data_IF_005766543997
#
_entry.id   IF_005766543997
#
_cell.length_a   1.000
_cell.length_b   1.000
_cell.length_c   1.000
_cell.angle_alpha   90.00
_cell.angle_beta   90.00
_cell.angle_gamma   90.00
#
_symmetry.space_group_name_H-M   'P 1'
#
loop_
_entity.id
_entity.type
_entity.pdbx_description
1 polymer ?
#
# COMPACT_ATOMS: atom_id res chain seq x y z
N UNK A 1 17.80 20.09 1.18
CA UNK A 1 19.04 18.95 1.72
C UNK A 1 17.94 18.04 2.77
N UNK A 2 17.21 18.13 3.82
CA UNK A 2 16.94 17.71 4.69
C UNK A 2 15.64 17.16 4.44
N UNK A 3 14.44 17.52 3.70
CA UNK A 3 13.57 16.74 3.16
C UNK A 3 13.92 15.47 2.23
N UNK A 4 14.82 15.61 1.77
CA UNK A 4 15.23 14.76 0.54
C UNK A 4 15.66 13.29 1.53
N UNK A 5 16.28 13.75 2.74
CA UNK A 5 16.74 12.79 3.14
C UNK A 5 15.92 11.97 4.51
N UNK A 6 14.86 12.72 4.89
CA UNK A 6 14.07 11.69 5.34
C UNK A 6 13.17 11.30 4.05
N UNK A 7 12.94 11.76 2.79
CA UNK A 7 12.04 10.58 2.16
C UNK A 7 12.77 9.66 1.89
N UNK A 8 14.16 9.74 1.92
CA UNK A 8 14.95 8.83 1.62
C UNK A 8 15.01 7.81 2.20
N UNK A 9 15.22 7.69 3.63
CA UNK A 9 15.62 6.97 4.69
C UNK A 9 14.45 6.44 5.40
N UNK A 10 13.17 6.84 5.07
CA UNK A 10 11.71 6.26 5.16
C UNK A 10 11.74 4.68 5.49
N UNK A 11 11.96 4.08 6.65
CA UNK A 11 12.11 2.33 6.91
C UNK A 11 10.83 1.60 5.86
N UNK A 12 9.40 1.91 6.41
CA UNK A 12 8.84 1.67 5.13
C UNK A 12 8.75 1.84 3.37
N UNK A 13 9.33 3.01 3.30
CA UNK A 13 10.05 3.00 2.03
C UNK A 13 10.84 2.10 1.20
N UNK A 14 12.12 2.09 1.89
CA UNK A 14 13.23 1.78 1.48
C UNK A 14 12.64 -0.09 1.39
N UNK A 15 11.83 -0.48 2.48
CA UNK A 15 11.08 -2.13 2.45
C UNK A 15 10.65 -2.31 1.25
N UNK A 16 9.44 -1.05 1.42
CA UNK A 16 8.39 -1.61 0.16
C UNK A 16 9.72 -1.17 -1.64
N UNK A 17 10.22 -0.60 -1.43
CA UNK A 17 11.16 0.09 -3.03
C UNK A 17 11.69 -1.30 -3.41
N UNK A 18 11.61 -2.51 -2.92
CA UNK A 18 12.25 -3.80 -2.77
C UNK A 18 11.00 -4.68 -3.83
N UNK A 19 9.73 -4.49 -3.46
CA UNK A 19 8.56 -5.06 -4.23
C UNK A 19 7.75 -4.45 -4.64
N UNK A 20 6.68 -5.23 -5.14
CA UNK A 20 5.34 -4.48 -6.49
C UNK A 20 5.05 -3.69 -5.89
N UNK A 21 4.89 -3.01 -4.74
CA UNK A 21 4.00 -2.23 -4.12
C UNK A 21 4.00 -0.45 -4.98
N UNK A 22 2.41 -0.22 -4.85
CA UNK A 22 2.26 0.98 -5.67
C UNK A 22 2.11 2.28 -4.43
N UNK A 23 2.53 1.89 -3.62
CA UNK A 23 2.21 3.05 -2.44
C UNK A 23 3.30 4.52 -2.90
N UNK A 24 4.33 4.50 -3.59
CA UNK A 24 5.41 5.31 -3.46
C UNK A 24 4.90 5.95 -5.03
N UNK A 25 4.38 5.06 -5.85
CA UNK A 25 3.81 5.98 -6.74
C UNK A 25 2.42 6.86 -6.68
N UNK A 26 1.73 6.42 -5.86
CA UNK A 26 0.19 6.80 -5.17
C UNK A 26 1.10 8.44 -4.24
N UNK A 27 1.94 8.37 -3.79
CA UNK A 27 2.92 9.58 -3.05
C UNK A 27 3.02 10.43 -3.78
N UNK A 28 3.87 10.39 -4.72
CA UNK A 28 4.43 11.04 -6.52
C UNK A 28 2.86 11.87 -6.80
N UNK A 29 2.28 11.17 -6.69
CA UNK A 29 0.86 11.80 -7.16
C UNK A 29 0.63 12.56 -6.24
N UNK A 30 -0.05 12.56 -5.30
CA UNK A 30 -0.24 13.34 -4.29
C UNK A 30 0.36 14.68 -3.88
N UNK A 31 2.09 14.12 -3.93
CA UNK A 31 2.77 15.23 -4.08
C UNK A 31 2.59 16.55 -4.99
N UNK A 32 2.52 16.05 -6.23
CA UNK A 32 1.96 16.27 -7.59
C UNK A 32 0.66 17.38 -7.25
N UNK A 33 -0.10 16.94 -6.94
CA UNK A 33 -1.34 17.37 -6.84
C UNK A 33 -1.10 18.39 -5.59
N UNK A 34 -0.62 18.63 -4.40
CA UNK A 34 -0.50 19.47 -3.36
C UNK A 34 0.58 20.32 -3.65
N UNK A 35 1.15 20.11 -4.48
CA UNK A 35 2.26 21.40 -5.20
C UNK A 35 1.80 21.89 -6.46
N UNK A 36 1.06 21.96 -7.08
CA UNK A 36 -0.25 21.85 -8.13
C UNK A 36 -1.35 23.12 -7.69
N UNK A 37 -1.88 22.28 -6.30
CA UNK A 37 -2.80 22.76 -5.73
C UNK A 37 -2.12 24.36 -4.91
N UNK A 38 -0.87 24.43 -4.22
CA UNK A 38 -0.01 25.56 -3.66
C UNK A 38 0.33 26.46 -4.94
N UNK A 39 1.00 25.78 -5.74
CA UNK A 39 1.03 27.05 -6.86
C UNK A 39 0.30 27.44 -7.59
N UNK A 40 -0.96 27.17 -7.56
CA UNK A 40 -2.02 27.43 -8.24
C UNK A 40 -1.89 27.24 -9.91
N UNK A 41 -1.31 26.31 -9.85
CA UNK A 41 -1.13 26.10 -11.64
C UNK A 41 -2.10 25.21 -12.38
N UNK A 42 -3.51 25.51 -11.91
CA UNK A 42 -4.76 25.34 -13.01
C UNK A 42 -5.43 24.14 -12.85
N UNK A 43 -6.77 24.19 -12.97
CA UNK A 43 -7.63 22.41 -13.12
C UNK A 43 -7.23 21.65 -14.04
N UNK A 44 -5.86 21.76 -14.79
CA UNK A 44 -5.75 21.01 -15.68
C UNK A 44 -4.38 20.33 -14.98
N UNK A 45 -3.54 20.73 -14.14
CA UNK A 45 -2.89 19.83 -13.66
C UNK A 45 -2.90 19.22 -12.22
N UNK A 46 -4.05 19.78 -11.61
CA UNK A 46 -4.75 19.53 -10.25
C UNK A 46 -5.69 18.33 -10.67
N UNK A 47 -6.26 18.49 -12.01
CA UNK A 47 -7.14 17.23 -12.51
C UNK A 47 -6.12 15.88 -12.84
N UNK A 48 -4.93 16.31 -13.64
CA UNK A 48 -4.21 15.63 -14.00
C UNK A 48 -3.95 14.63 -13.09
N UNK A 49 -3.32 15.19 -11.88
CA UNK A 49 -2.37 14.44 -10.88
C UNK A 49 -3.91 14.01 -9.58
N UNK A 50 -4.68 14.53 -9.47
CA UNK A 50 -5.83 13.70 -8.82
C UNK A 50 -6.12 12.14 -9.95
N UNK A 51 -6.53 12.40 -11.52
CA UNK A 51 -6.86 11.64 -11.58
C UNK A 51 -6.11 10.24 -12.21
N UNK A 52 -4.07 10.37 -11.85
CA UNK A 52 -3.45 9.62 -11.79
C UNK A 52 -3.19 9.53 -10.25
N UNK A 53 -3.16 9.73 -9.60
CA UNK A 53 -3.43 9.87 -7.83
C UNK A 53 -4.37 8.64 -7.92
N UNK A 54 -5.59 8.38 -8.35
CA UNK A 54 -6.86 7.72 -8.55
C UNK A 54 -6.44 6.49 -9.27
N UNK A 55 -5.66 6.29 -10.31
CA UNK A 55 -5.34 5.43 -11.30
C UNK A 55 -4.73 4.39 -10.74
N UNK A 56 -4.02 5.25 -9.63
CA UNK A 56 -2.77 4.49 -8.43
C UNK A 56 -3.68 3.56 -7.84
N UNK A 57 -4.19 3.79 -7.26
CA UNK A 57 -4.57 3.36 -5.91
C UNK A 57 -5.88 3.95 -5.45
N UNK A 58 -7.18 3.26 -5.21
CA UNK A 58 -8.59 3.80 -4.64
C UNK A 58 -8.74 4.93 -3.06
N UNK A 59 -6.99 4.33 -2.47
CA UNK A 59 -6.78 5.29 -1.33
C UNK A 59 -6.47 6.67 -1.60
N UNK A 60 -6.25 7.19 -2.55
CA UNK A 60 -6.04 8.47 -3.33
C UNK A 60 -7.22 9.34 -2.98
N UNK A 61 -8.71 8.92 -2.52
CA UNK A 61 -9.25 9.39 -2.92
C UNK A 61 -9.71 9.96 -1.46
N UNK A 62 -9.31 9.45 -0.33
CA UNK A 62 -9.11 9.73 1.43
C UNK A 62 -8.46 10.76 0.83
N UNK A 63 -7.03 10.56 0.61
CA UNK A 63 -5.87 11.12 1.13
C UNK A 63 -6.24 12.78 0.18
N UNK A 64 -6.62 12.73 -1.12
CA UNK A 64 -6.81 13.76 -1.93
C UNK A 64 -8.01 15.06 -1.55
N UNK A 65 -9.31 14.33 -1.17
CA UNK A 65 -10.32 14.77 -0.61
C UNK A 65 -9.68 15.97 0.25
N UNK A 66 -9.07 16.18 1.33
CA UNK A 66 -8.54 17.45 2.31
C UNK A 66 -8.13 18.33 1.44
N UNK A 67 -7.16 17.72 0.60
CA UNK A 67 -6.61 18.67 -0.67
C UNK A 67 -7.52 19.69 -1.86
N UNK A 68 -8.93 19.00 -2.05
CA UNK A 68 -9.34 19.00 -3.02
C UNK A 68 -10.14 20.18 -2.37
N UNK A 69 -10.79 19.86 -1.07
CA UNK A 69 -11.47 20.82 -0.51
C UNK A 69 -10.79 21.91 -0.19
N UNK A 70 -10.10 22.49 -0.08
CA UNK A 70 -8.97 23.24 0.01
C UNK A 70 -8.76 24.08 -1.21
N UNK A 71 -8.69 22.96 -1.94
CA UNK A 71 -8.55 24.03 -3.79
C UNK A 71 -10.04 24.37 -3.92
N UNK A 72 -10.82 23.74 -4.06
CA UNK A 72 -12.63 24.08 -4.25
C UNK A 72 -13.11 25.65 -3.16
N UNK A 73 -12.53 25.77 -2.33
CA UNK A 73 -12.74 26.93 -0.90
C UNK A 73 -11.70 28.27 -1.42
N UNK A 74 -10.58 27.83 -1.59
CA UNK A 74 -9.59 29.07 -2.20
C UNK A 74 -10.15 29.86 -3.60
N UNK A 75 -10.95 28.62 -4.90
CA UNK A 75 -11.27 29.04 -5.63
C UNK A 75 -12.63 29.67 -5.63
N UNK A 76 -13.69 29.10 -5.01
CA UNK A 76 -15.09 29.99 -4.18
C UNK A 76 -14.72 31.31 -3.62
N UNK A 77 -13.74 31.51 -2.92
CA UNK A 77 -13.04 32.70 -2.65
C UNK A 77 -12.65 33.60 -3.21
N UNK A 78 -11.97 32.98 -4.22
CA UNK A 78 -10.86 34.39 -4.75
C UNK A 78 -11.52 34.47 -5.95
N UNK A 79 -12.23 33.49 -6.80
CA UNK A 79 -13.00 33.52 -8.18
C UNK A 79 -13.87 32.56 -8.58
N UNK A 80 -15.46 32.87 -7.47
CA UNK A 80 -16.05 31.96 -7.90
C UNK A 80 -16.69 31.38 -9.41
N UNK A 81 -16.53 32.42 -9.67
CA UNK A 81 -17.01 32.46 -11.70
C UNK A 81 -16.07 31.61 -12.14
N UNK A 82 -14.71 30.91 -11.64
CA UNK A 82 -14.11 30.16 -12.53
C UNK A 82 -14.57 28.67 -11.80
N UNK A 83 -15.02 28.17 -10.41
CA UNK A 83 -15.51 27.21 -9.88
C UNK A 83 -16.02 25.83 -10.93
N UNK A 84 -17.06 26.72 -11.38
CA UNK A 84 -17.74 25.40 -12.54
C UNK A 84 -16.53 25.07 -13.67
N UNK A 85 -16.34 26.05 -13.77
CA UNK A 85 -15.19 25.14 -14.81
C UNK A 85 -13.86 24.51 -14.37
N UNK A 86 -13.23 25.15 -13.34
CA UNK A 86 -12.54 24.44 -12.53
C UNK A 86 -12.59 22.84 -12.17
N UNK A 87 -14.06 22.59 -11.57
CA UNK A 87 -14.58 21.44 -11.05
C UNK A 87 -14.76 20.51 -12.66
N UNK A 88 -15.31 21.00 -13.41
CA UNK A 88 -15.90 20.23 -14.48
C UNK A 88 -14.23 20.07 -15.49
N UNK A 89 -13.01 20.95 -15.54
CA UNK A 89 -12.14 20.08 -16.27
C UNK A 89 -11.30 19.02 -15.02
N UNK A 90 -10.99 19.26 -13.38
CA UNK A 90 -11.00 18.21 -13.03
C UNK A 90 -11.90 16.89 -12.83
N UNK A 91 -12.58 16.96 -13.18
CA UNK A 91 -13.63 15.50 -12.99
C UNK A 91 -13.25 15.09 -14.22
N UNK A 92 -13.50 16.13 -15.51
CA UNK A 92 -13.17 15.14 -16.87
C UNK A 92 -12.23 14.79 -16.62
N UNK A 93 -10.87 15.49 -16.46
CA UNK A 93 -9.42 14.29 -16.39
C UNK A 93 -9.69 12.97 -15.25
N UNK A 94 -10.37 13.31 -14.14
CA UNK A 94 -10.30 12.49 -13.28
C UNK A 94 -11.14 10.49 -13.65
N UNK A 95 -12.31 11.25 -14.53
CA UNK A 95 -12.84 9.95 -15.39
C UNK A 95 -12.77 9.49 -16.43
N UNK A 96 -11.99 10.60 -17.30
CA UNK A 96 -11.58 9.97 -18.59
C UNK A 96 -9.77 9.22 -18.33
N UNK A 97 -9.13 9.49 -17.11
CA UNK A 97 -8.14 8.57 -16.99
C UNK A 97 -8.29 7.15 -16.25
N UNK A 98 -9.32 7.19 -15.63
CA UNK A 98 -9.83 6.39 -14.96
C UNK A 98 -10.80 4.97 -15.36
N UNK A 99 -11.30 5.90 -16.42
CA UNK A 99 -12.38 5.30 -17.51
C UNK A 99 -12.27 3.44 -17.56
N UNK A 100 -11.05 3.47 -18.07
CA UNK A 100 -10.61 2.22 -18.63
C UNK A 100 -10.88 0.66 -17.41
N UNK A 101 -10.15 1.14 -16.16
CA UNK A 101 -10.72 0.11 -15.00
C UNK A 101 -11.89 0.24 -14.98
N UNK A 102 -12.57 1.62 -14.40
CA UNK A 102 -13.92 1.74 -14.29
C UNK A 102 -15.04 0.67 -14.95
N UNK A 103 -14.66 0.63 -16.75
CA UNK A 103 -15.27 0.10 -17.49
C UNK A 103 -15.07 -1.70 -17.19
N UNK A 104 -13.90 -1.82 -16.88
CA UNK A 104 -13.84 -3.18 -16.64
C UNK A 104 -14.57 -3.87 -15.06
N UNK A 105 -14.64 -3.05 -14.20
CA UNK A 105 -14.57 -3.66 -12.62
C UNK A 105 -16.63 -3.61 -12.63
N UNK A 106 -16.84 -2.93 -13.20
CA UNK A 106 -18.50 -2.57 -13.74
C UNK A 106 -19.07 -3.96 -14.60
N UNK A 107 -18.39 -4.41 -15.53
CA UNK A 107 -18.29 -5.39 -16.11
C UNK A 107 -18.15 -6.51 -15.27
N UNK A 108 -17.02 -6.92 -14.71
CA UNK A 108 -16.97 -7.93 -14.25
C UNK A 108 -17.51 -7.97 -12.96
N UNK A 109 -17.75 -7.00 -11.95
CA UNK A 109 -17.86 -7.14 -10.50
C UNK A 109 -19.08 -6.12 -10.32
N UNK A 110 -19.56 -5.21 -10.89
CA UNK A 110 -21.08 -4.48 -10.77
C UNK A 110 -21.05 -3.23 -10.10
N UNK A 111 -19.86 -3.03 -10.15
CA UNK A 111 -19.14 -1.66 -9.22
C UNK A 111 -17.82 -1.18 -9.64
N UNK A 112 -17.85 0.03 -9.66
CA UNK A 112 -16.60 1.07 -10.15
C UNK A 112 -15.41 0.84 -9.32
N UNK A 113 -15.59 0.67 -8.20
CA UNK A 113 -14.48 0.16 -7.51
C UNK A 113 -14.30 -1.15 -7.13
N UNK A 114 -14.93 -2.07 -8.06
CA UNK A 114 -14.69 -3.43 -7.77
C UNK A 114 -15.77 -3.78 -6.74
N UNK A 115 -14.91 -5.34 -6.45
CA UNK A 115 -15.32 -6.33 -5.19
C UNK A 115 -14.52 -6.33 -4.17
N UNK A 116 -14.88 -6.05 -3.05
CA UNK A 116 -14.04 -6.67 -1.76
C UNK A 116 -13.72 -5.32 -0.65
N UNK A 117 -14.15 -4.19 -1.20
CA UNK A 117 -13.92 -2.73 -0.13
C UNK A 117 -14.52 -3.19 0.80
N UNK A 118 -15.77 -3.75 1.14
CA UNK A 118 -16.82 -4.03 1.99
C UNK A 118 -16.20 -4.47 3.19
N UNK A 119 -14.85 -5.32 3.12
CA UNK A 119 -13.74 -6.31 4.30
C UNK A 119 -13.05 -5.11 4.54
N UNK A 120 -12.66 -3.87 3.82
CA UNK A 120 -11.53 -3.45 4.55
C UNK A 120 -11.99 -1.94 4.79
N UNK A 121 -13.36 -1.69 4.96
CA UNK A 121 -13.98 -0.40 5.32
C UNK A 121 -14.76 -0.43 6.50
N UNK A 122 -14.31 0.25 7.55
CA UNK A 122 -15.21 0.43 8.90
C UNK A 122 -16.76 -0.05 8.23
N UNK A 123 -17.01 -1.24 9.50
CA UNK A 123 -18.56 -1.12 9.20
C UNK A 123 -19.51 -0.36 10.01
N UNK A 124 -18.76 0.09 10.92
CA UNK A 124 -19.38 1.44 12.41
C UNK A 124 -18.68 2.66 12.24
N UNK A 125 -19.19 3.15 12.44
CA UNK A 125 -18.95 4.85 12.14
C UNK A 125 -18.89 5.21 13.58
N UNK A 126 -18.32 6.24 14.19
CA UNK A 126 -18.45 7.16 15.38
C UNK A 126 -17.45 7.27 16.54
N UNK A 127 -16.95 8.58 17.04
CA UNK A 127 -16.03 9.33 17.92
C UNK A 127 -15.19 8.31 18.49
N UNK A 128 -15.90 7.20 19.01
CA UNK A 128 -15.17 6.09 19.44
C UNK A 128 -14.35 4.78 19.03
N UNK A 129 -14.61 4.68 17.85
CA UNK A 129 -14.68 3.96 16.65
C UNK A 129 -13.18 4.91 15.80
N UNK A 130 -13.76 6.00 16.03
CA UNK A 130 -12.32 6.80 15.26
C UNK A 130 -10.77 6.92 16.16
N UNK A 131 -11.76 7.35 17.51
CA UNK A 131 -10.29 7.53 18.54
C UNK A 131 -9.66 6.24 18.94
N UNK A 132 -10.44 4.94 18.61
CA UNK A 132 -9.44 3.62 18.54
C UNK A 132 -8.56 3.36 17.29
N UNK A 133 -9.10 4.16 16.07
CA UNK A 133 -8.34 4.01 14.67
C UNK A 133 -7.08 4.69 15.08
N UNK A 134 -7.35 6.01 15.34
CA UNK A 134 -6.02 7.13 15.41
C UNK A 134 -5.28 6.45 16.34
N UNK A 135 -5.54 5.87 17.63
CA UNK A 135 -4.50 5.53 18.61
C UNK A 135 -3.67 4.19 17.67
N UNK A 136 -4.59 2.93 17.25
CA UNK A 136 -4.10 1.75 16.64
C UNK A 136 -3.18 1.95 15.27
N UNK A 137 -3.53 2.45 14.39
CA UNK A 137 -3.15 3.29 13.20
C UNK A 137 -1.61 3.63 13.86
N UNK A 138 -1.37 5.14 14.54
CA UNK A 138 -0.67 5.80 15.30
C UNK A 138 0.17 4.60 15.72
N UNK A 139 0.06 3.66 16.82
CA UNK A 139 0.86 2.71 17.06
C UNK A 139 1.27 1.60 16.42
N UNK A 140 0.76 1.24 15.15
CA UNK A 140 1.30 0.40 14.51
C UNK A 140 2.86 1.57 13.48
N UNK A 141 2.69 2.71 13.50
CA UNK A 141 3.92 3.85 13.39
C UNK A 141 4.66 3.44 14.19
N UNK A 142 4.60 3.46 15.33
CA UNK A 142 5.50 3.47 17.00
C UNK A 142 5.63 2.22 16.88
N UNK A 143 5.95 0.91 16.02
CA UNK A 143 6.07 -0.01 16.48
C UNK A 143 8.04 0.14 16.68
N UNK A 144 8.11 -1.02 17.69
CA UNK A 144 9.25 -1.16 17.93
C UNK A 144 9.82 -2.72 18.58
N UNK A 145 11.27 -2.85 18.95
CA UNK A 145 11.89 -4.48 18.87
C UNK A 145 11.07 -4.72 20.62
N UNK A 146 10.83 -6.00 20.82
CA UNK A 146 10.12 -6.18 21.58
C UNK A 146 11.39 -6.46 23.21
N UNK A 147 11.22 -5.73 24.30
CA UNK A 147 9.85 -5.76 24.65
C UNK A 147 8.93 -4.44 24.84
N UNK A 148 9.65 -3.45 23.95
CA UNK A 148 9.14 -2.04 23.80
C UNK A 148 7.66 -2.10 23.15
N UNK A 149 7.65 -2.78 22.00
CA UNK A 149 6.88 -3.07 20.97
C UNK A 149 5.22 -3.63 21.98
N UNK A 150 5.64 -5.06 22.91
CA UNK A 150 4.53 -5.02 23.64
C UNK A 150 4.02 -4.11 24.85
N UNK A 151 4.82 -3.21 25.37
CA UNK A 151 4.31 -2.33 26.19
C UNK A 151 2.95 -0.86 25.45
N UNK A 152 4.30 -0.68 23.94
CA UNK A 152 2.83 -0.12 22.88
C UNK A 152 1.79 -0.59 22.81
N UNK A 153 2.03 -2.11 22.27
CA UNK A 153 0.53 -2.48 22.30
C UNK A 153 -1.03 -2.59 23.57
N UNK A 154 0.23 -3.08 24.97
CA UNK A 154 -0.33 -2.98 26.10
C UNK A 154 -0.65 -1.97 26.31
N UNK A 155 -0.26 -0.47 26.40
CA UNK A 155 -0.94 1.35 26.56
C UNK A 155 -2.23 0.78 26.06
N UNK A 156 -2.25 0.55 24.50
CA UNK A 156 -2.77 0.65 23.72
C UNK A 156 -4.17 0.02 24.35
N UNK A 157 -4.17 -1.03 24.57
CA UNK A 157 -5.39 -2.17 24.95
C UNK A 157 -5.85 -1.42 26.36
N UNK A 158 -4.92 -1.13 27.04
CA UNK A 158 -5.42 -0.21 28.75
C UNK A 158 -6.12 0.49 28.52
N UNK A 159 -6.22 1.69 27.55
CA UNK A 159 -6.49 2.70 26.88
C UNK A 159 -7.90 2.77 26.70
N UNK A 160 -8.20 1.43 25.52
CA UNK A 160 -9.10 1.47 24.82
C UNK A 160 -10.22 0.51 26.20
N UNK A 161 -9.96 -0.04 26.83
CA UNK A 161 -10.38 -0.80 27.90
C UNK A 161 -11.02 0.51 28.80
N UNK A 162 -10.34 1.83 29.69
CA UNK A 162 -10.95 2.86 30.02
C UNK A 162 -11.59 3.68 29.75
N UNK A 163 -11.96 3.22 28.47
CA UNK A 163 -12.75 4.39 27.73
C UNK A 163 -14.05 3.47 27.37
N UNK A 164 -13.95 1.67 27.13
CA UNK A 164 -14.93 1.00 27.46
C UNK A 164 -14.97 0.95 25.66
N UNK A 165 -13.92 0.94 24.89
CA UNK A 165 -13.70 0.39 23.77
C UNK A 165 -13.58 -0.58 23.68
N UNK A 166 -13.61 -1.60 22.33
CA UNK A 166 -13.20 -2.59 22.45
C UNK A 166 -12.04 -2.86 20.67
N UNK A 167 -10.54 -2.69 21.68
CA UNK A 167 -9.67 -2.84 20.54
C UNK A 167 -9.73 -3.82 19.23
N UNK A 168 -10.49 -4.59 19.57
CA UNK A 168 -10.38 -6.09 18.67
C UNK A 168 -11.94 -6.04 18.41
N UNK A 169 -12.26 -5.35 18.35
CA UNK A 169 -14.11 -4.87 17.43
C UNK A 169 -13.87 -5.51 16.12
N UNK A 170 -14.40 -6.56 15.41
CA UNK A 170 -14.26 -6.90 13.95
C UNK A 170 -15.26 -6.03 13.23
N UNK A 171 -15.89 -4.90 13.73
CA UNK A 171 -16.77 -3.94 12.47
C UNK A 171 -15.47 -3.15 12.34
N UNK A 172 -14.56 -2.89 12.85
CA UNK A 172 -13.27 -1.85 12.93
C UNK A 172 -12.03 -2.43 12.87
N UNK A 173 -11.46 -4.24 12.30
CA UNK A 173 -10.99 -4.45 12.64
C UNK A 173 -10.56 -5.90 11.70
N UNK A 174 -9.73 -5.93 10.76
CA UNK A 174 -9.65 -6.90 9.67
C UNK A 174 -9.23 -8.52 10.69
N UNK A 175 -10.27 -9.40 11.08
CA UNK A 175 -10.13 -10.12 11.47
C UNK A 175 -8.56 -11.21 12.05
N UNK A 176 -8.67 -10.21 13.28
CA UNK A 176 -7.48 -10.96 14.20
C UNK A 176 -8.22 -10.94 15.71
N UNK A 177 -8.00 -12.17 16.59
CA UNK A 177 -7.97 -12.46 18.09
C UNK A 177 -7.95 -11.79 18.58
N UNK A 178 -6.56 -10.70 18.51
CA UNK A 178 -6.07 -9.42 19.02
C UNK A 178 -5.80 -8.28 18.65
N UNK A 179 -5.82 -7.25 18.69
CA UNK A 179 -4.80 -6.38 18.40
C UNK A 179 -3.25 -6.66 18.90
N UNK A 180 -2.75 -6.51 17.84
CA UNK A 180 -1.06 -6.40 18.34
C UNK A 180 -0.34 -5.86 16.96
N UNK A 181 0.94 -5.10 17.36
CA UNK A 181 1.63 -4.84 16.41
C UNK A 181 2.70 -5.61 15.32
N UNK A 182 3.75 -5.40 14.36
CA UNK A 182 3.85 -6.02 13.42
C UNK A 182 5.47 -6.43 14.43
N UNK A 183 5.92 -7.44 14.87
CA UNK A 183 7.43 -7.81 15.39
C UNK A 183 8.53 -7.56 13.83
N UNK A 184 7.89 -7.86 12.89
CA UNK A 184 8.72 -8.13 11.71
C UNK A 184 8.87 -6.73 11.23
N UNK A 185 9.80 -6.10 12.00
CA UNK A 185 9.99 -4.69 11.56
C UNK A 185 11.02 -4.37 10.11
N UNK A 186 11.45 -5.44 9.86
CA UNK A 186 12.32 -4.86 8.59
C UNK A 186 11.17 -5.56 7.36
N UNK A 187 9.98 -6.44 7.56
CA UNK A 187 9.62 -6.36 6.49
C UNK A 187 8.26 -5.39 5.74
N UNK A 188 8.42 -5.80 4.43
CA UNK A 188 7.56 -4.65 3.81
C UNK A 188 6.61 -3.82 3.89
N UNK A 189 5.33 -5.49 4.63
CA UNK A 189 4.49 -4.74 5.30
C UNK A 189 3.86 -3.74 6.67
N UNK A 190 5.15 -4.23 6.89
CA UNK A 190 5.19 -4.24 8.52
C UNK A 190 5.73 -2.74 8.96
N UNK A 191 7.07 -2.38 8.25
CA UNK A 191 8.06 -1.30 8.59
C UNK A 191 7.43 -0.07 9.21
N UNK A 192 8.16 0.08 10.59
CA UNK A 192 7.67 1.18 11.28
C UNK A 192 8.29 2.62 10.86
N UNK A 193 7.51 3.63 10.53
CA UNK A 193 8.46 5.14 10.46
C UNK A 193 8.50 5.84 11.76
N UNK A 194 8.61 5.17 12.53
CA UNK A 194 8.81 5.99 14.17
C UNK A 194 9.22 7.29 14.29
N UNK A 195 10.35 7.34 13.48
CA UNK A 195 11.36 8.52 13.75
C UNK A 195 10.34 9.80 13.08
N UNK A 196 10.43 9.00 11.74
CA UNK A 196 9.60 10.24 10.64
C UNK A 196 8.31 10.50 11.68
N UNK A 197 7.08 9.66 12.20
CA UNK A 197 5.97 10.35 12.88
C UNK A 197 6.03 11.09 13.86
N UNK A 198 7.46 10.84 15.27
CA UNK A 198 7.94 11.90 15.67
C UNK A 198 8.61 13.30 15.50
N UNK A 199 9.22 12.90 14.32
CA UNK A 199 9.19 14.59 13.55
C UNK A 199 8.30 15.44 13.07
N UNK A 200 7.40 14.56 12.43
CA UNK A 200 6.64 14.94 11.41
C UNK A 200 4.96 15.64 12.62
N UNK A 201 5.25 14.89 13.72
CA UNK A 201 4.29 15.40 14.78
C UNK A 201 4.96 16.71 15.35
N UNK A 202 6.19 17.27 15.67
CA UNK A 202 6.67 17.95 16.01
C UNK A 202 6.92 19.21 14.62
N UNK A 203 7.00 18.71 13.98
CA UNK A 203 6.94 19.79 12.54
C UNK A 203 5.26 20.53 12.37
N UNK A 204 4.52 19.21 12.43
CA UNK A 204 3.30 19.68 13.22
C UNK A 204 2.87 20.92 13.93
N UNK A 205 3.05 20.54 15.15
CA UNK A 205 3.30 21.13 15.74
C UNK A 205 4.36 22.68 16.07
N UNK A 206 5.17 22.78 15.63
CA UNK A 206 6.23 24.04 15.24
C UNK A 206 5.25 24.80 14.23
N UNK A 207 5.02 24.16 13.21
CA UNK A 207 4.26 25.02 12.30
C UNK A 207 2.93 26.23 12.70
N UNK A 208 2.24 25.82 13.62
CA UNK A 208 1.16 26.35 14.46
C UNK A 208 1.89 27.42 15.43
N UNK A 209 2.53 26.58 16.03
CA UNK A 209 3.35 27.43 17.46
C UNK A 209 4.31 28.61 17.63
N UNK A 210 5.60 27.82 16.70
CA UNK A 210 6.24 28.68 16.67
C UNK A 210 6.77 29.68 15.43
N UNK A 211 6.58 31.32 15.73
CA UNK A 211 6.86 32.36 15.01
C UNK A 211 7.44 32.23 13.76
N UNK A 212 8.19 32.12 13.62
CA UNK A 212 8.56 32.03 12.37
C UNK A 212 8.44 31.00 11.49
N UNK A 213 7.89 29.81 11.58
CA UNK A 213 6.95 29.07 10.99
C UNK A 213 5.44 29.38 10.64
N UNK A 214 5.22 30.15 11.31
CA UNK A 214 3.65 30.88 11.49
C UNK A 214 3.28 31.32 10.41
N UNK A 215 4.25 31.80 9.74
CA UNK A 215 4.34 33.21 8.26
C UNK A 215 4.33 31.80 7.23
N UNK A 216 4.45 30.56 7.24
CA UNK A 216 4.28 29.88 5.73
C UNK A 216 2.89 29.16 6.18
N UNK A 217 2.21 29.69 5.30
CA UNK A 217 0.86 29.32 5.23
C UNK A 217 0.71 28.46 4.42
N UNK A 218 1.38 28.15 3.23
CA UNK A 218 1.31 26.90 2.15
C UNK A 218 1.77 25.67 3.25
N UNK A 219 2.72 25.68 4.23
CA UNK A 219 3.09 24.55 5.16
C UNK A 219 1.79 24.88 5.98
N UNK A 220 0.87 25.24 6.72
CA UNK A 220 -0.43 25.16 7.59
C UNK A 220 -1.00 24.30 6.73
N UNK A 221 -1.34 25.22 5.43
CA UNK A 221 -2.02 24.01 4.26
C UNK A 221 -2.15 22.96 4.39
N UNK A 222 -0.78 22.33 3.92
CA UNK A 222 0.09 20.88 3.87
C UNK A 222 -0.24 20.18 5.32
N UNK A 223 -0.38 20.84 6.31
CA UNK A 223 0.18 19.91 7.42
C UNK A 223 -1.54 19.86 7.97
N UNK A 224 -2.40 20.78 7.74
CA UNK A 224 -3.61 20.96 7.68
C UNK A 224 -4.02 19.33 7.15
N UNK A 225 -3.81 19.81 5.75
CA UNK A 225 -4.41 18.52 4.69
C UNK A 225 -4.44 17.16 4.88
N UNK A 226 -2.53 16.85 5.33
CA UNK A 226 -2.02 15.29 5.84
C UNK A 226 -2.69 15.14 6.77
N UNK A 227 -2.99 16.00 8.30
CA UNK A 227 -3.54 15.60 9.11
C UNK A 227 -5.12 15.06 8.95
N UNK A 228 -6.02 15.87 8.51
CA UNK A 228 -7.21 15.39 7.45
C UNK A 228 -7.50 14.46 6.64
N UNK A 229 -6.49 14.10 6.12
CA UNK A 229 -6.27 12.80 4.98
C UNK A 229 -6.20 11.65 6.09
N UNK A 230 -5.14 11.44 7.12
CA UNK A 230 -5.24 10.31 8.17
C UNK A 230 -6.34 10.43 8.79
N UNK A 231 -7.04 11.56 9.42
CA UNK A 231 -8.47 11.20 10.28
C UNK A 231 -8.97 10.74 9.11
N UNK A 232 -9.78 10.69 7.74
CA UNK A 232 -9.98 10.09 6.82
C UNK A 232 -9.58 8.83 6.73
N UNK A 233 -8.60 8.61 6.69
CA UNK A 233 -8.09 6.94 6.46
C UNK A 233 -8.33 6.22 8.07
N UNK A 234 -8.03 6.59 8.96
CA UNK A 234 -8.42 5.94 9.89
C UNK A 234 -10.01 5.89 10.18
N UNK A 235 -11.15 6.50 9.32
CA UNK A 235 -12.41 7.21 9.98
C UNK A 235 -12.89 5.49 8.73
N UNK A 236 -12.43 5.49 7.53
CA UNK A 236 -12.89 5.00 6.53
C UNK A 236 -12.17 3.17 6.35
N UNK A 237 -11.22 3.45 7.28
CA UNK A 237 -10.79 1.79 6.85
C UNK A 237 -10.81 1.17 8.54
N UNK A 238 -10.50 -0.34 8.24
CA UNK A 238 -10.34 -1.02 9.49
C UNK A 238 -9.05 -0.96 9.40
N UNK A 239 -8.50 -1.23 10.86
CA UNK A 239 -7.13 -1.54 11.21
C UNK A 239 -6.69 -2.99 10.82
N UNK A 240 -5.48 -2.77 10.21
CA UNK A 240 -4.98 -4.15 10.17
C UNK A 240 -3.19 -4.38 10.30
N UNK A 241 -2.71 -5.02 10.99
CA UNK A 241 -1.35 -5.04 10.96
C UNK A 241 -0.23 -4.64 10.09
N UNK A 242 -0.63 -4.89 8.93
CA UNK A 242 -0.13 -5.37 7.73
C UNK A 242 -0.18 -4.21 6.45
N UNK A 243 -1.33 -3.24 6.90
CA UNK A 243 -1.92 -1.95 6.31
C UNK A 243 -0.96 -0.98 6.86
N UNK A 244 0.02 -0.95 7.74
CA UNK A 244 0.82 0.51 8.55
C UNK A 244 1.20 0.82 6.58
N UNK A 245 1.86 0.03 6.21
CA UNK A 245 2.44 0.65 4.95
C UNK A 245 1.47 1.82 4.39
N UNK A 246 0.28 1.39 4.20
CA UNK A 246 -0.77 2.39 3.13
C UNK A 246 -0.28 3.89 4.14
N UNK A 247 -0.07 4.15 5.11
CA UNK A 247 0.30 5.70 5.19
C UNK A 247 1.52 6.14 4.59
N UNK A 248 2.21 5.79 3.96
CA UNK A 248 3.30 5.96 3.22
C UNK A 248 3.24 7.29 2.50
N UNK A 249 2.23 7.26 2.02
CA UNK A 249 2.00 8.68 1.17
C UNK A 249 1.92 10.22 2.32
N UNK A 250 1.15 9.84 3.47
CA UNK A 250 1.73 11.01 4.43
C UNK A 250 2.47 11.15 4.74
N UNK A 251 3.74 10.41 5.29
CA UNK A 251 5.04 10.37 5.31
C UNK A 251 5.54 11.05 4.35
N UNK A 252 5.87 11.04 2.82
CA UNK A 252 6.31 11.48 1.79
C UNK A 252 5.55 13.46 1.89
N UNK A 253 4.75 13.11 1.84
CA UNK A 253 4.00 14.46 2.04
C UNK A 253 4.30 15.09 3.59
N UNK A 254 4.86 14.39 4.84
CA UNK A 254 5.47 15.36 5.78
C UNK A 254 6.88 15.75 5.78
N UNK A 255 7.37 14.94 4.67
CA UNK A 255 9.30 15.21 4.42
C UNK A 255 9.35 16.69 3.99
N UNK A 256 8.72 17.74 3.32
CA UNK A 256 8.73 19.06 3.22
C UNK A 256 8.32 19.95 4.27
N UNK A 257 7.40 19.41 5.10
CA UNK A 257 7.39 20.15 6.51
C UNK A 257 8.51 20.18 7.46
N UNK A 258 8.95 18.86 8.04
CA UNK A 258 9.97 18.58 8.64
C UNK A 258 11.08 18.93 7.77
N UNK A 259 11.28 19.38 6.49
CA UNK A 259 12.80 19.81 5.89
C UNK A 259 12.80 21.36 6.13
N UNK A 260 11.43 22.19 6.24
CA UNK A 260 11.16 23.49 6.29
C UNK A 260 11.26 23.63 7.77
N UNK A 261 10.83 22.95 8.91
CA UNK A 261 11.20 23.21 10.15
C UNK A 261 12.68 22.92 10.46
N UNK A 262 13.64 22.41 9.85
CA UNK A 262 14.88 22.11 10.08
C UNK A 262 15.79 23.15 9.18
N UNK A 263 15.13 23.51 8.18
CA UNK A 263 15.60 24.91 7.54
C UNK A 263 15.67 26.03 8.10
N UNK A 264 14.55 26.29 8.96
CA UNK A 264 14.70 27.99 9.47
C UNK A 264 14.64 27.65 11.04
N UNK A 265 15.15 26.49 11.64
CA UNK A 265 15.21 26.64 13.26
C UNK A 265 15.99 26.08 13.73
N UNK A 266 16.86 25.15 12.56
CA UNK A 266 18.51 24.58 12.99
C UNK A 266 19.33 25.20 12.44
N UNK A 267 20.73 25.13 13.11
CA UNK A 267 21.99 25.84 12.07
C UNK A 267 22.16 24.57 11.99
N UNK A 268 22.93 25.08 10.66
CA UNK A 268 23.36 23.98 9.38
C UNK A 268 24.37 22.86 9.86
N UNK A 269 24.76 22.97 11.10
CA UNK A 269 25.47 21.70 11.14
C UNK A 269 24.92 20.58 12.39
N UNK A 270 23.71 20.96 12.82
CA UNK A 270 22.54 20.57 13.52
C UNK A 270 21.69 19.77 12.24
N UNK A 271 21.18 20.38 11.28
CA UNK A 271 20.75 20.01 10.61
C UNK A 271 21.13 19.01 9.77
N UNK A 272 22.33 18.82 9.39
CA UNK A 272 23.24 18.23 8.64
C UNK A 272 23.38 17.01 9.49
N UNK A 273 23.71 17.23 11.09
CA UNK A 273 23.71 15.54 11.95
C UNK A 273 22.64 15.16 12.22
N UNK A 274 21.58 15.75 11.73
CA UNK A 274 20.33 14.99 11.79
C UNK A 274 19.93 14.54 10.58
N UNK A 275 19.88 15.00 9.66
CA UNK A 275 20.18 13.98 8.04
C UNK A 275 21.62 12.90 8.24
N UNK A 276 22.33 13.02 8.76
CA UNK A 276 22.98 11.75 9.23
C UNK A 276 22.61 10.70 9.94
N UNK A 277 21.93 11.51 10.99
CA UNK A 277 21.46 10.04 11.85
C UNK A 277 20.32 9.12 11.56
N UNK A 278 19.58 10.81 10.03
CA UNK A 278 18.59 9.10 9.15
C UNK A 278 18.43 8.10 8.53
N UNK A 279 19.66 8.55 7.77
CA UNK A 279 20.82 7.79 6.77
C UNK A 279 21.06 6.75 7.92
N UNK A 280 21.63 6.54 8.68
CA UNK A 280 22.15 5.46 9.89
C UNK A 280 21.21 4.53 10.18
N UNK A 281 20.16 5.66 10.45
CA UNK A 281 18.93 4.90 11.20
C UNK A 281 18.45 3.88 10.44
N UNK A 282 17.82 4.40 9.11
CA UNK A 282 17.76 3.50 7.91
C UNK A 282 18.51 2.53 7.54
N UNK A 283 19.28 1.84 8.01
CA UNK A 283 20.30 0.43 7.40
C UNK A 283 19.64 -0.58 7.64
N UNK A 284 19.06 -0.95 8.68
CA UNK A 284 18.49 -2.01 8.74
C UNK A 284 17.26 -2.14 7.64
N UNK A 285 16.55 -1.24 7.39
CA UNK A 285 15.70 -1.63 6.43
C UNK A 285 16.17 -1.54 4.83
N UNK A 286 17.45 -0.92 4.55
CA UNK A 286 18.42 -1.10 3.21
C UNK A 286 18.81 -2.69 3.38
N UNK A 287 19.32 -3.22 4.57
CA UNK A 287 20.61 -3.72 4.83
C UNK A 287 20.18 -5.43 4.93
N UNK A 288 18.76 -5.46 5.88
CA UNK A 288 18.51 -6.74 6.48
C UNK A 288 17.07 -6.78 6.44
N UNK A 289 16.44 -6.39 4.82
CA UNK A 289 15.03 -6.38 4.79
C UNK A 289 14.73 -8.13 4.74
N UNK A 290 13.78 -8.19 5.46
CA UNK A 290 13.71 -9.54 5.50
C UNK A 290 13.47 -10.62 4.66
N UNK A 291 12.73 -10.34 3.64
CA UNK A 291 13.03 -11.08 2.37
C UNK A 291 13.73 -10.71 1.31
N UNK A 292 14.04 -9.70 1.20
CA UNK A 292 15.33 -9.51 0.27
C UNK A 292 16.48 -9.08 0.73
N UNK A 293 17.29 -9.26 1.80
CA UNK A 293 18.24 -8.69 2.26
C UNK A 293 19.09 -8.72 1.47
N UNK A 294 20.55 -7.80 1.32
CA UNK A 294 21.61 -7.48 1.20
C UNK A 294 22.55 -8.43 1.94
N UNK A 295 22.34 -8.38 3.22
CA UNK A 295 23.36 -9.10 4.65
C UNK A 295 22.33 -9.83 4.94
N UNK A 296 22.45 -11.45 4.79
CA UNK A 296 21.40 -12.40 5.19
C UNK A 296 21.76 -12.34 6.79
N UNK A 297 20.92 -12.36 7.69
CA UNK A 297 20.81 -12.69 9.62
C UNK A 297 20.09 -13.51 9.70
N UNK A 298 20.30 -14.53 9.98
CA UNK A 298 19.70 -15.82 10.85
C UNK A 298 18.28 -15.32 11.74
N UNK A 299 18.54 -14.64 12.43
CA UNK A 299 17.72 -13.98 13.77
C UNK A 299 16.52 -13.39 12.84
N UNK A 300 17.15 -12.72 11.88
CA UNK A 300 16.11 -11.04 11.31
C UNK A 300 15.60 -11.41 9.94
N UNK A 301 16.05 -12.53 9.19
CA UNK A 301 15.53 -12.54 7.50
C UNK A 301 15.31 -14.14 6.88
N UNK A 302 14.30 -14.14 6.45
CA UNK A 302 13.87 -15.51 6.13
C UNK A 302 14.45 -15.98 4.55
N UNK A 303 15.11 -15.17 3.66
CA UNK A 303 15.92 -15.78 2.57
C UNK A 303 17.24 -15.03 2.65
N UNK A 304 17.99 -15.98 1.69
CA UNK A 304 19.41 -15.32 1.96
C UNK A 304 19.94 -14.01 0.84
N UNK A 305 20.99 -13.83 1.18
CA UNK A 305 20.95 -12.20 0.22
C UNK A 305 20.88 -12.32 -1.14
N UNK A 306 20.66 -11.36 -1.58
CA UNK A 306 19.68 -11.50 -3.05
C UNK A 306 21.34 -11.25 -3.39
N UNK A 307 22.49 -11.00 -3.68
CA UNK A 307 23.93 -11.21 -3.80
C UNK A 307 24.12 -12.38 -4.62
N UNK A 308 23.38 -13.48 -3.83
CA UNK A 308 23.57 -14.95 -3.99
C UNK A 308 22.93 -15.98 -4.27
N UNK A 309 21.66 -15.46 -4.14
CA UNK A 309 20.00 -16.11 -4.02
C UNK A 309 19.97 -16.47 -5.81
N UNK A 310 19.09 -17.29 -5.87
CA UNK A 310 18.70 -18.03 -7.09
C UNK A 310 17.40 -16.84 -7.15
N UNK A 311 17.81 -16.18 -9.14
CA UNK A 311 16.72 -15.11 -9.32
C UNK A 311 15.31 -15.80 -9.30
N UNK A 312 15.31 -17.02 -9.59
CA UNK A 312 13.75 -17.97 -9.53
C UNK A 312 12.98 -18.10 -8.40
N UNK A 313 14.07 -18.49 -7.44
CA UNK A 313 13.84 -18.84 -5.82
C UNK A 313 13.17 -17.52 -5.21
N UNK A 314 13.98 -16.38 -5.49
CA UNK A 314 13.78 -14.79 -5.20
C UNK A 314 12.33 -14.32 -5.45
N UNK A 315 11.32 -14.97 -6.54
CA UNK A 315 10.30 -14.63 -6.57
C UNK A 315 9.31 -15.29 -5.79
N UNK A 316 9.68 -16.34 -5.17
CA UNK A 316 9.11 -16.94 -4.26
C UNK A 316 9.40 -16.54 -2.35
N UNK A 317 10.29 -15.75 -2.02
CA UNK A 317 10.85 -15.34 -1.18
C UNK A 317 9.74 -15.63 0.02
N UNK A 318 8.64 -14.30 -0.18
CA UNK A 318 7.24 -14.19 0.67
C UNK A 318 6.49 -15.71 0.64
N UNK A 319 6.80 -16.89 0.06
CA UNK A 319 5.97 -17.93 -0.27
C UNK A 319 6.61 -18.97 -0.69
N UNK A 320 8.09 -19.69 0.18
CA UNK A 320 8.93 -20.10 -0.90
C UNK A 320 7.94 -21.72 -0.73
N UNK A 321 7.56 -22.35 0.12
CA UNK A 321 6.56 -23.40 -0.03
C UNK A 321 6.06 -23.46 -1.74
N UNK A 322 5.75 -22.60 -2.29
CA UNK A 322 4.72 -23.08 -3.93
C UNK A 322 5.69 -22.79 -4.15
N UNK A 323 7.23 -23.07 -4.66
CA UNK A 323 8.20 -22.81 -5.58
C UNK A 323 8.29 -24.33 -6.29
N UNK A 324 8.27 -25.04 -5.25
CA UNK A 324 8.29 -26.71 -5.77
C UNK A 324 7.18 -27.04 -6.74
N UNK A 325 5.57 -26.63 -5.80
CA UNK A 325 4.24 -27.19 -6.47
C UNK A 325 4.20 -26.61 -7.97
N UNK A 326 4.76 -25.28 -8.15
CA UNK A 326 4.12 -24.30 -9.22
C UNK A 326 5.41 -24.89 -10.26
N UNK A 327 6.51 -24.82 -9.97
CA UNK A 327 7.53 -25.16 -11.26
C UNK A 327 7.10 -26.76 -11.67
N UNK A 328 6.66 -27.87 -10.85
CA UNK A 328 6.00 -29.43 -10.94
C UNK A 328 5.01 -28.77 -12.44
N UNK A 329 4.09 -27.87 -11.91
CA UNK A 329 2.64 -27.49 -12.39
C UNK A 329 3.26 -27.20 -13.94
N UNK A 330 4.54 -26.30 -14.17
CA UNK A 330 5.04 -25.52 -14.96
C UNK A 330 5.42 -26.14 -16.06
N UNK A 331 6.49 -27.05 -15.45
CA UNK A 331 6.85 -28.36 -16.15
C UNK A 331 6.23 -29.41 -17.13
N UNK A 332 4.70 -29.47 -16.23
CA UNK A 332 3.37 -29.96 -17.02
C UNK A 332 3.17 -29.72 -18.35
N UNK A 333 3.16 -28.47 -17.84
CA UNK A 333 2.37 -27.71 -19.02
C UNK A 333 3.32 -27.26 -19.95
N UNK A 334 4.83 -27.37 -19.90
CA UNK A 334 5.93 -27.44 -21.02
C UNK A 334 5.75 -28.97 -21.93
N UNK A 335 5.86 -29.66 -21.45
CA UNK A 335 6.00 -31.10 -21.62
C UNK A 335 4.56 -31.72 -22.35
N UNK A 336 3.75 -30.70 -22.48
CA UNK A 336 2.29 -30.87 -23.15
C UNK A 336 2.67 -29.82 -24.54
N UNK A 337 3.90 -29.44 -24.29
CA UNK A 337 3.83 -28.30 -25.81
C UNK A 337 3.08 -27.24 -25.98
N UNK A 338 2.21 -26.48 -24.71
CA UNK A 338 0.80 -25.92 -24.73
C UNK A 338 1.24 -24.62 -24.85
N UNK A 339 0.87 -23.65 -25.86
CA UNK A 339 0.95 -22.18 -26.17
C UNK A 339 0.13 -21.46 -25.46
N UNK A 340 -1.33 -21.93 -25.30
CA UNK A 340 -2.11 -21.12 -25.19
C UNK A 340 -3.04 -22.06 -23.60
N UNK A 341 -2.71 -20.93 -22.54
CA UNK A 341 -2.88 -21.95 -21.33
C UNK A 341 -4.11 -20.87 -20.30
N UNK A 342 -4.69 -21.75 -20.25
CA UNK A 342 -5.81 -20.80 -18.42
C UNK A 342 -5.33 -20.89 -17.45
N UNK A 343 -5.73 -20.00 -16.55
CA UNK A 343 -5.29 -19.51 -15.63
C UNK A 343 -6.16 -19.54 -14.22
N UNK A 344 -6.12 -20.30 -13.88
CA UNK A 344 -7.71 -20.82 -12.81
C UNK A 344 -7.61 -20.48 -11.23
N UNK A 345 -7.09 -19.05 -11.42
CA UNK A 345 -6.02 -18.21 -10.05
C UNK A 345 -7.13 -17.43 -9.19
N UNK A 346 -7.19 -17.52 -8.25
CA UNK A 346 -8.36 -16.86 -6.84
C UNK A 346 -7.29 -15.60 -6.83
N UNK A 347 -8.42 -14.42 -5.71
CA UNK A 347 -7.65 -13.50 -5.48
C UNK A 347 -6.49 -13.01 -5.07
N UNK A 348 -5.90 -14.10 -4.20
CA UNK A 348 -5.15 -13.89 -3.39
C UNK A 348 -3.72 -14.52 -4.12
N UNK A 349 -3.87 -15.71 -4.77
CA UNK A 349 -3.19 -16.65 -6.04
C UNK A 349 -2.00 -15.84 -6.30
N UNK A 350 -0.90 -16.17 -6.19
CA UNK A 350 0.23 -15.72 -6.99
C UNK A 350 0.61 -16.29 -8.84
N UNK A 351 0.08 -15.43 -9.26
CA UNK A 351 0.19 -15.19 -10.50
C UNK A 351 1.26 -14.55 -11.07
N UNK A 352 2.07 -13.84 -10.43
CA UNK A 352 3.17 -13.66 -11.41
C UNK A 352 4.31 -14.19 -11.71
N UNK A 353 4.41 -15.44 -10.23
CA UNK A 353 5.51 -16.61 -10.40
C UNK A 353 5.05 -18.04 -11.80
N UNK A 354 3.97 -17.41 -11.79
CA UNK A 354 3.53 -18.26 -13.19
C UNK A 354 3.78 -18.38 -14.44
N UNK A 355 3.94 -16.61 -14.55
CA UNK A 355 4.43 -16.29 -15.72
C UNK A 355 5.84 -15.99 -15.74
N UNK A 356 6.46 -15.97 -15.03
CA UNK A 356 7.93 -16.20 -14.89
C UNK A 356 8.39 -17.94 -15.49
N UNK A 357 7.93 -18.76 -14.64
CA UNK A 357 8.03 -20.23 -14.90
C UNK A 357 7.44 -20.35 -16.82
N UNK A 358 6.48 -19.87 -16.98
CA UNK A 358 5.90 -20.32 -17.94
C UNK A 358 6.65 -19.45 -18.97
N UNK A 359 7.00 -18.33 -19.28
CA UNK A 359 7.78 -17.27 -20.31
C UNK A 359 6.31 -16.56 -21.04
N UNK A 360 6.42 -16.09 -21.90
CA UNK A 360 5.95 -15.65 -23.19
C UNK A 360 4.49 -16.72 -23.62
N UNK A 361 3.55 -16.88 -23.30
CA UNK A 361 2.20 -17.63 -23.69
C UNK A 361 1.00 -16.68 -23.96
N UNK A 362 -0.02 -17.42 -23.98
CA UNK A 362 -1.11 -17.14 -24.61
C UNK A 362 -1.58 -17.46 -23.67
N UNK A 363 -1.64 -17.00 -22.52
CA UNK A 363 -2.88 -16.69 -21.56
C UNK A 363 -3.77 -16.10 -21.33
N UNK A 364 -4.78 -16.98 -20.73
CA UNK A 364 -6.75 -16.66 -20.59
C UNK A 364 -7.11 -17.01 -19.09
N UNK A 365 -7.90 -15.99 -18.72
CA UNK A 365 -8.62 -16.79 -17.13
C UNK A 365 -9.44 -17.81 -17.85
N UNK A 366 -9.34 -18.24 -16.55
CA UNK A 366 -10.02 -20.19 -17.07
C UNK A 366 -10.80 -20.23 -15.26
N UNK A 367 -11.73 -20.41 -14.86
CA UNK A 367 -12.48 -20.90 -13.37
C UNK A 367 -13.05 -21.54 -13.81
N UNK A 368 -13.15 -22.86 -14.97
CA UNK A 368 -13.80 -23.51 -15.21
C UNK A 368 -13.25 -24.27 -16.45
N UNK A 369 -13.57 -25.68 -17.22
CA UNK A 369 -13.19 -26.42 -18.05
C UNK A 369 -13.59 -26.19 -19.10
N UNK A 370 -14.64 -24.78 -19.37
CA UNK A 370 -14.89 -24.82 -20.87
C UNK A 370 -14.15 -23.89 -21.52
N UNK A 371 -13.19 -23.26 -21.04
CA UNK A 371 -12.04 -23.17 -22.11
C UNK A 371 -11.18 -24.21 -22.67
N UNK A 372 -10.99 -24.81 -22.14
CA UNK A 372 -10.30 -26.11 -22.82
C UNK A 372 -11.44 -26.92 -23.44
N UNK A 373 -12.57 -27.66 -23.13
CA UNK A 373 -13.55 -28.15 -23.83
C UNK A 373 -13.63 -27.56 -25.02
N UNK A 374 -13.86 -26.22 -25.25
CA UNK A 374 -13.84 -25.39 -26.48
C UNK A 374 -12.68 -25.22 -27.46
N UNK A 375 -11.38 -25.51 -27.21
CA UNK A 375 -9.77 -25.48 -27.46
C UNK A 375 -9.57 -24.27 -27.69
N UNK A 376 -10.08 -23.20 -26.76
CA UNK A 376 -9.38 -22.09 -26.67
C UNK A 376 -8.03 -22.44 -25.68
N UNK A 377 -7.98 -22.86 -24.93
CA UNK A 377 -6.39 -23.01 -24.24
C UNK A 377 -6.44 -24.73 -24.11
N UNK A 378 -4.88 -25.02 -23.95
CA UNK A 378 -4.86 -26.54 -24.40
C UNK A 378 -4.55 -26.94 -23.19
N UNK A 379 -4.38 -25.99 -22.03
CA UNK A 379 -4.33 -26.94 -20.42
C UNK A 379 -4.74 -25.18 -19.06
N UNK A 380 -4.42 -25.92 -18.44
CA UNK A 380 -5.44 -24.74 -16.92
C UNK A 380 -4.47 -25.29 -16.23
N UNK A 381 -4.13 -24.22 -15.70
CA UNK A 381 -2.69 -23.88 -14.29
C UNK A 381 -3.80 -23.58 -13.39
N UNK A 382 -3.75 -24.74 -11.81
CA UNK A 382 -4.11 -23.90 -10.88
C UNK A 382 -3.35 -23.59 -9.79
N UNK A 383 -3.55 -22.86 -9.01
CA UNK A 383 -3.15 -23.02 -7.50
C UNK A 383 -3.73 -22.33 -6.17
N UNK A 384 -3.06 -22.95 -5.29
CA UNK A 384 -3.87 -22.44 -4.12
C UNK A 384 -5.21 -21.91 -4.29
N UNK A 385 -5.92 -20.86 -3.54
CA UNK A 385 -6.99 -21.24 -3.64
C UNK A 385 -8.00 -21.26 -4.80
N UNK A 386 -7.17 -20.83 -6.16
CA UNK A 386 -8.21 -20.99 -7.54
C UNK A 386 -8.43 -23.21 -7.13
N UNK A 387 -7.44 -23.71 -6.93
CA UNK A 387 -7.55 -25.19 -6.81
C UNK A 387 -8.79 -25.49 -6.14
N UNK A 388 -9.21 -24.83 -5.53
CA UNK A 388 -10.80 -25.25 -4.46
C UNK A 388 -12.01 -24.92 -5.64
N UNK A 389 -11.61 -24.52 -6.66
CA UNK A 389 -12.83 -23.70 -7.31
C UNK A 389 -13.08 -24.36 -8.41
N UNK A 390 -11.89 -25.64 -8.62
CA UNK A 390 -12.17 -26.98 -9.60
C UNK A 390 -13.23 -27.70 -8.77
N UNK A 391 -14.46 -28.06 -9.08
CA UNK A 391 -15.48 -29.14 -8.35
C UNK A 391 -15.03 -30.84 -8.78
N UNK A 392 -15.22 -30.54 -10.36
CA UNK A 392 -14.86 -31.82 -11.02
C UNK A 392 -13.85 -32.15 -11.94
N UNK A 393 -13.39 -33.35 -12.26
CA UNK A 393 -12.54 -33.58 -13.75
C UNK A 393 -13.30 -33.88 -14.82
N UNK A 394 -13.40 -32.63 -15.75
CA UNK A 394 -14.25 -33.01 -16.74
C UNK A 394 -13.61 -34.19 -17.68
N UNK A 395 -14.69 -35.19 -18.37
CA UNK A 395 -14.37 -36.30 -19.15
C UNK A 395 -13.05 -35.89 -20.56
N UNK A 396 -12.34 -36.94 -20.42
CA UNK A 396 -11.36 -36.89 -21.61
C UNK A 396 -10.00 -35.86 -21.10
N UNK A 397 -9.90 -35.55 -19.95
CA UNK A 397 -8.81 -34.38 -19.23
C UNK A 397 -8.46 -35.20 -17.95
N UNK A 398 -7.12 -35.34 -18.03
CA UNK A 398 -5.93 -35.56 -16.62
C UNK A 398 -5.86 -34.37 -15.69
N UNK A 399 -6.35 -34.68 -14.84
CA UNK A 399 -5.88 -33.28 -13.55
C UNK A 399 -4.67 -33.78 -12.75
N UNK A 400 -3.48 -33.04 -13.18
CA UNK A 400 -2.34 -33.65 -12.62
C UNK A 400 -1.98 -32.59 -11.33
N UNK A 401 -2.04 -33.10 -10.18
CA UNK A 401 -1.90 -32.19 -8.87
C UNK A 401 -0.27 -32.45 -7.98
N UNK A 402 0.07 -31.29 -7.35
CA UNK A 402 1.66 -31.00 -6.84
C UNK A 402 0.96 -30.04 -5.24
N UNK A 403 0.67 -30.63 -4.11
CA UNK A 403 0.34 -29.44 -3.36
C UNK A 403 -0.61 -28.62 -3.03
N UNK A 404 -0.12 -27.54 -3.29
CA UNK A 404 -0.89 -26.65 -3.70
C UNK A 404 -1.38 -26.00 -5.19
N UNK A 405 -1.09 -26.79 -6.21
CA UNK A 405 -0.66 -26.49 -7.49
C UNK A 405 -1.33 -27.77 -8.34
N UNK A 406 -1.96 -27.34 -9.38
CA UNK A 406 -2.37 -28.52 -10.42
C UNK A 406 -2.40 -28.18 -11.62
N UNK A 407 -2.24 -28.55 -12.73
CA UNK A 407 -2.56 -28.74 -14.09
C UNK A 407 -4.13 -30.08 -14.88
N UNK A 408 -4.89 -29.12 -15.54
CA UNK A 408 -5.55 -30.07 -16.30
C UNK A 408 -5.27 -29.89 -17.74
N UNK A 409 -4.87 -31.17 -18.09
CA UNK A 409 -4.54 -31.53 -19.71
C UNK A 409 -5.53 -32.41 -20.17
N UNK A 410 -5.68 -32.13 -21.49
CA UNK A 410 -6.20 -33.53 -22.26
C UNK A 410 -5.31 -34.90 -22.25
N UNK A 411 -6.23 -35.90 -21.79
CA UNK A 411 -5.90 -37.39 -21.72
C UNK A 411 -4.94 -37.90 -22.95
#
# INVERSE_FOLDING_TARGET
AVAVVVLAALPAGIAQATGGKNDYVLALWLAVLTLAILRDEGPVRVGAALGLAALTKPTAYIFALPLMAWAAWRQLRDNPRRLPGYVAICAALLLTLNAGYVARNLANRGSPLGGGSAVATNERLGPGVLASNVARNLAQQAALPDPVGSWVAQAVIRGHDLFGLDATDPAATIAMDRFRLCTDLTDEFCAPNTVHLLLGAAAFALIWAHPVLREARDAQISAAGLVAGFVLFAAALKVDPIRARMHLPLFVLAAPLIGLAAERLLPRRAAFALAWVLLVLSLPWLLVNQDRPLIAVDALTDSPSILRADPVAMHFANNPALQADLTAAADAVEQAGCESVGLGLAHNDWEYPVWLLLGERDYRPAWDAAPLENGRVCAILFAQEGLTALRDEPPGFALRRWGSAAVLLPE
#
